data_IF_870293852249
#
_entry.id   IF_870293852249
#
_cell.length_a   1.000
_cell.length_b   1.000
_cell.length_c   1.000
_cell.angle_alpha   90.00
_cell.angle_beta   90.00
_cell.angle_gamma   90.00
#
_symmetry.space_group_name_H-M   'P 1'
#
loop_
_entity.id
_entity.type
_entity.pdbx_description
1 polymer ?
#
# COMPACT_ATOMS: atom_id res chain seq x y z
N UNK A 1 -1.20 -10.98 -6.00
CA UNK A 1 -1.34 -9.96 -5.59
C UNK A 1 -0.39 -8.90 -5.20
N UNK A 2 0.80 -9.36 -5.09
CA UNK A 2 1.80 -8.70 -4.79
C UNK A 2 2.06 -7.67 -5.89
N UNK A 3 1.58 -8.20 -7.28
CA UNK A 3 2.26 -7.06 -8.57
C UNK A 3 0.94 -5.86 -8.29
N UNK A 4 -0.23 -6.02 -8.23
CA UNK A 4 -0.95 -4.71 -7.25
C UNK A 4 -0.63 -3.44 -6.81
N UNK A 5 -0.14 -4.57 -5.52
CA UNK A 5 0.57 -3.71 -4.31
C UNK A 5 1.83 -3.26 -4.85
N UNK A 6 2.61 -3.35 -5.55
CA UNK A 6 3.74 -2.50 -5.93
C UNK A 6 3.68 -1.53 -6.90
N UNK A 7 2.26 -1.88 -8.06
CA UNK A 7 2.11 -0.78 -8.62
C UNK A 7 1.51 0.45 -7.72
N UNK A 8 0.83 0.23 -7.13
CA UNK A 8 0.22 0.94 -6.21
C UNK A 8 1.56 2.08 -5.11
N UNK A 9 2.05 1.12 -4.99
CA UNK A 9 3.55 1.71 -4.05
C UNK A 9 4.14 2.83 -4.78
N UNK A 10 3.96 2.45 -6.15
CA UNK A 10 5.33 3.00 -7.38
C UNK A 10 4.29 4.52 -7.62
N UNK A 11 3.10 4.34 -7.82
CA UNK A 11 2.49 5.52 -7.67
C UNK A 11 2.35 6.45 -6.78
N UNK A 12 1.91 6.02 -5.67
CA UNK A 12 2.29 6.78 -4.52
C UNK A 12 3.96 7.28 -4.44
N UNK A 13 4.67 6.36 -4.32
CA UNK A 13 6.50 7.05 -4.34
C UNK A 13 6.61 8.41 -5.65
N UNK A 14 5.81 8.08 -6.87
CA UNK A 14 5.24 9.60 -7.79
C UNK A 14 5.00 10.64 -7.17
N UNK A 15 3.84 10.24 -6.15
CA UNK A 15 3.26 11.28 -5.76
C UNK A 15 4.07 12.02 -4.40
N UNK A 16 4.80 11.41 -4.12
CA UNK A 16 5.64 12.15 -2.67
C UNK A 16 4.69 11.87 -1.70
N UNK A 17 4.25 10.68 -1.70
CA UNK A 17 4.02 10.00 -0.45
C UNK A 17 4.82 9.23 0.21
N UNK A 18 5.98 8.82 -0.43
CA UNK A 18 7.22 8.41 0.44
C UNK A 18 7.83 9.16 1.28
N UNK A 19 8.33 8.71 2.63
CA UNK A 19 9.50 9.59 2.77
C UNK A 19 10.57 8.55 3.61
N UNK A 20 11.82 9.03 2.51
CA UNK A 20 13.17 7.96 2.67
C UNK A 20 12.83 6.49 3.06
N UNK A 21 12.43 5.96 3.82
CA UNK A 21 11.86 4.75 3.50
C UNK A 21 10.79 4.15 4.08
N UNK A 22 9.76 5.16 4.33
CA UNK A 22 8.33 4.84 4.89
C UNK A 22 7.17 5.63 4.24
N UNK A 23 6.45 4.68 3.67
CA UNK A 23 5.15 5.55 3.37
C UNK A 23 4.13 5.83 4.21
N UNK A 24 3.69 7.30 3.54
CA UNK A 24 2.75 8.06 4.66
C UNK A 24 1.69 7.53 4.62
N UNK A 25 0.54 7.32 5.88
CA UNK A 25 -0.52 6.27 6.20
C UNK A 25 -1.59 6.67 4.98
N UNK A 26 -1.65 8.04 4.03
CA UNK A 26 -2.72 8.15 3.02
C UNK A 26 -2.47 6.93 1.74
N UNK A 27 -1.01 6.35 1.61
CA UNK A 27 -0.60 5.59 0.65
C UNK A 27 -0.61 3.91 1.62
N UNK A 28 -0.97 3.89 2.72
CA UNK A 28 -1.34 2.67 3.32
C UNK A 28 -2.66 2.23 3.21
N UNK A 29 -3.71 3.41 3.59
CA UNK A 29 -4.90 3.67 3.45
C UNK A 29 -5.12 3.12 1.96
N UNK A 30 -4.89 3.77 0.93
CA UNK A 30 -4.87 3.50 -0.51
C UNK A 30 -4.49 2.01 -0.83
N UNK A 31 -3.56 1.57 -0.69
CA UNK A 31 -3.26 -0.10 -0.69
C UNK A 31 -4.20 -0.78 -0.27
N UNK A 32 -4.45 -0.65 0.95
CA UNK A 32 -5.86 -1.55 2.01
C UNK A 32 -6.98 -1.24 0.81
N UNK A 33 -7.80 -0.31 0.28
CA UNK A 33 -8.77 0.22 -0.32
C UNK A 33 -8.96 -0.60 -1.63
N UNK A 34 -7.61 -0.51 -2.35
CA UNK A 34 -7.46 -0.78 -3.71
C UNK A 34 -7.09 -2.67 -3.40
N UNK A 35 -6.69 -3.11 -2.59
CA UNK A 35 -6.73 -4.51 -2.79
C UNK A 35 -7.72 -5.35 -2.34
N UNK A 36 -8.57 -4.24 -1.17
CA UNK A 36 -9.92 -5.02 0.02
C UNK A 36 -10.77 -5.03 -1.55
N UNK A 37 -10.41 -3.91 -2.53
CA UNK A 37 -11.92 -3.80 -3.74
C UNK A 37 -11.34 -4.69 -4.66
N UNK A 38 -10.32 -4.49 -5.08
CA UNK A 38 -10.02 -5.46 -6.42
C UNK A 38 -9.70 -7.31 -6.01
N UNK A 39 -9.98 -7.90 -5.10
CA UNK A 39 -9.48 -9.24 -4.16
C UNK A 39 -10.44 -9.68 -3.47
N UNK A 40 -11.68 -8.81 -2.81
CA UNK A 40 -12.67 -9.03 -2.32
C UNK A 40 -12.40 -9.36 -1.27
N UNK A 41 -11.55 -9.27 -0.54
CA UNK A 41 -10.47 -9.28 0.74
C UNK A 41 -10.57 -8.57 1.76
N UNK A 42 -10.71 -9.36 3.13
CA UNK A 42 -10.30 -8.45 4.00
C UNK A 42 -8.80 -7.77 4.22
N UNK A 43 -8.58 -6.66 4.10
CA UNK A 43 -7.30 -6.09 4.39
C UNK A 43 -7.47 -5.36 5.46
N UNK A 44 -6.10 -5.05 6.26
CA UNK A 44 -6.04 -4.01 6.92
C UNK A 44 -4.46 -3.36 6.96
N UNK A 45 -4.49 -2.27 7.17
CA UNK A 45 -3.49 -1.22 7.41
C UNK A 45 -2.37 -1.57 7.99
N UNK A 46 -2.45 -2.48 8.91
CA UNK A 46 -1.11 -3.49 10.00
C UNK A 46 -0.35 -4.31 9.14
N UNK A 47 -1.68 -5.09 8.18
CA UNK A 47 -0.78 -6.38 7.70
C UNK A 47 0.15 -5.51 6.16
N UNK A 48 -0.16 -4.60 5.72
CA UNK A 48 0.42 -3.99 5.06
C UNK A 48 1.46 -3.61 5.33
N UNK A 49 1.46 -2.50 6.62
CA UNK A 49 2.68 -1.88 7.01
C UNK A 49 3.34 -3.00 7.26
N UNK A 50 2.94 -4.21 8.05
CA UNK A 50 4.01 -5.40 8.03
C UNK A 50 4.38 -5.96 7.18
N UNK A 51 3.98 -5.92 5.69
CA UNK A 51 4.61 -6.61 4.47
C UNK A 51 5.59 -5.57 4.13
N UNK A 52 5.54 -3.56 4.49
CA UNK A 52 6.45 -3.40 3.97
C UNK A 52 7.79 -3.40 4.81
N UNK A 53 7.88 -3.77 6.51
CA UNK A 53 8.50 -3.75 6.94
C UNK A 53 9.49 -5.19 6.80
N UNK A 54 9.08 -6.06 6.18
CA UNK A 54 10.03 -7.70 5.76
C UNK A 54 10.59 -7.36 4.45
#
# INVERSE_FOLDING_TARGET
MEHVFLEILVEEDQKGNKSSNTFKAVSINRVVEVISERFQVQCDAKHVENHLRT
#
